data_IF_734695677596
#
_entry.id   IF_734695677596
#
_cell.length_a   1.000
_cell.length_b   1.000
_cell.length_c   1.000
_cell.angle_alpha   90.00
_cell.angle_beta   90.00
_cell.angle_gamma   90.00
#
_symmetry.space_group_name_H-M   'P 1'
#
loop_
_entity.id
_entity.type
_entity.pdbx_description
1 polymer ?
#
# COMPACT_ATOMS: atom_id res chain seq x y z
N UNK A 1 25.17 13.81 30.97
CA UNK A 1 24.55 14.05 29.13
C UNK A 1 24.80 13.42 28.11
N UNK A 2 25.85 11.72 28.76
CA UNK A 2 25.82 10.55 28.54
C UNK A 2 24.28 9.85 28.34
N UNK A 3 23.83 9.50 29.03
CA UNK A 3 22.28 9.19 29.63
C UNK A 3 21.18 9.66 28.62
N UNK A 4 21.49 10.91 28.13
CA UNK A 4 19.92 11.48 28.17
C UNK A 4 20.66 11.83 26.48
N UNK A 5 21.65 11.65 25.56
CA UNK A 5 21.81 11.06 24.35
C UNK A 5 21.80 9.88 23.95
N UNK A 6 21.99 9.10 24.87
CA UNK A 6 21.78 7.53 24.46
C UNK A 6 20.79 6.93 24.00
N UNK A 7 19.66 7.62 24.89
CA UNK A 7 18.36 7.76 25.05
C UNK A 7 17.92 8.36 23.97
N UNK A 8 17.39 9.44 23.39
CA UNK A 8 17.22 10.21 22.00
C UNK A 8 17.87 9.22 20.80
N UNK A 9 18.97 8.83 20.93
CA UNK A 9 19.38 7.32 19.54
C UNK A 9 18.76 6.44 19.74
N UNK A 10 18.70 6.04 20.81
CA UNK A 10 17.18 4.79 20.91
C UNK A 10 15.65 4.98 20.62
N UNK A 11 15.60 6.31 21.05
CA UNK A 11 14.05 6.63 20.59
C UNK A 11 13.77 7.16 19.08
N UNK A 12 15.18 7.64 18.32
CA UNK A 12 14.91 7.78 17.20
C UNK A 12 15.53 6.61 16.00
N UNK A 13 16.38 5.59 16.67
CA UNK A 13 16.38 4.09 15.86
C UNK A 13 14.78 3.53 15.95
N UNK A 14 14.16 3.35 17.03
CA UNK A 14 13.04 2.63 17.36
C UNK A 14 12.27 3.50 16.04
N UNK A 15 11.76 5.08 16.07
CA UNK A 15 10.92 5.40 15.06
C UNK A 15 11.15 5.16 13.37
N UNK A 16 12.36 4.90 13.14
CA UNK A 16 13.06 4.92 11.80
C UNK A 16 12.54 3.52 11.22
N UNK A 17 12.60 2.54 12.14
CA UNK A 17 12.45 1.21 12.06
C UNK A 17 10.74 0.98 11.82
N UNK A 18 10.00 1.63 12.37
CA UNK A 18 8.53 1.91 12.11
C UNK A 18 7.70 2.37 11.05
N UNK A 19 8.90 3.28 10.17
CA UNK A 19 8.16 3.71 9.24
C UNK A 19 8.42 2.76 7.95
N UNK A 20 9.51 1.86 7.95
CA UNK A 20 10.14 0.75 7.23
C UNK A 20 8.81 0.03 6.86
N UNK A 21 7.75 -0.19 7.12
CA UNK A 21 6.44 -0.80 6.94
C UNK A 21 5.70 0.04 5.73
N UNK A 22 5.89 1.29 5.04
CA UNK A 22 5.73 2.21 3.91
C UNK A 22 6.31 1.59 2.74
N UNK A 23 5.54 0.24 2.01
CA UNK A 23 6.11 -0.26 0.96
C UNK A 23 5.19 0.26 0.01
N UNK A 24 5.79 0.19 -1.36
CA UNK A 24 4.97 0.87 -2.68
C UNK A 24 3.80 -0.47 -2.58
N UNK A 25 4.12 -2.04 -2.11
CA UNK A 25 3.66 -2.73 -2.63
C UNK A 25 2.15 -2.68 -1.60
N UNK A 26 2.51 -2.37 -0.07
CA UNK A 26 1.13 -2.49 0.69
C UNK A 26 0.39 -1.45 0.36
N UNK A 27 0.94 -0.16 -0.49
CA UNK A 27 0.05 0.89 -0.90
C UNK A 27 -0.96 0.11 -1.92
N UNK A 28 -0.06 -0.59 -2.79
CA UNK A 28 -0.82 -0.36 -4.28
C UNK A 28 -2.02 -1.75 -4.08
N UNK A 29 -2.27 -2.39 -2.77
CA UNK A 29 -2.57 -3.59 -2.31
C UNK A 29 -4.19 -3.41 -1.29
N UNK A 30 -3.05 -1.76 -0.87
CA UNK A 30 -4.41 -1.13 -0.04
C UNK A 30 -5.44 -0.37 -1.34
N UNK A 31 -5.06 0.39 -2.01
CA UNK A 31 -5.74 0.75 -2.75
C UNK A 31 -6.75 0.53 -4.16
N UNK A 32 -5.90 -1.55 -4.25
CA UNK A 32 -6.86 -2.06 -4.89
C UNK A 32 -8.06 -3.00 -4.23
N UNK A 33 -7.79 -3.12 -2.79
CA UNK A 33 -8.72 -3.67 -1.75
C UNK A 33 -9.44 -2.29 -1.83
N UNK A 34 -9.56 -0.90 -1.51
CA UNK A 34 -10.25 0.19 -1.57
C UNK A 34 -10.84 0.03 -2.88
N UNK A 35 -10.42 0.22 -4.09
CA UNK A 35 -11.97 0.06 -5.37
C UNK A 35 -12.53 -1.30 -5.77
N UNK A 36 -11.86 -2.31 -4.88
CA UNK A 36 -13.36 -3.72 -4.58
C UNK A 36 -14.24 -3.14 -3.37
N UNK A 37 -13.81 -2.73 -2.32
CA UNK A 37 -14.68 -2.27 -1.34
C UNK A 37 -16.01 -1.40 -2.24
N UNK A 38 -15.00 -0.37 -2.85
CA UNK A 38 -16.32 0.63 -3.16
C UNK A 38 -16.90 0.08 -4.24
N UNK A 39 -16.88 -0.68 -5.16
CA UNK A 39 -17.65 -1.42 -6.22
C UNK A 39 -18.27 -1.86 -5.24
N UNK A 40 -18.42 -2.99 -4.02
CA UNK A 40 -19.87 -3.86 -3.53
C UNK A 40 -20.34 -3.26 -3.00
N UNK A 41 -20.08 -1.64 -2.20
CA UNK A 41 -20.85 -0.42 -2.02
C UNK A 41 -22.45 -0.14 -2.74
N UNK A 42 -21.98 -0.51 -4.33
CA UNK A 42 -22.81 0.28 -5.48
C UNK A 42 -23.89 -0.58 -5.28
N UNK A 43 -25.08 0.07 -6.62
CA UNK A 43 -26.63 -0.50 -5.84
C UNK A 43 -26.46 -1.89 -6.58
N UNK A 44 -27.55 -2.65 -6.63
CA UNK A 44 -27.17 -4.06 -7.16
C UNK A 44 -27.78 -3.81 -8.67
N UNK A 45 -26.75 -3.84 -9.81
CA UNK A 45 -26.51 -3.99 -10.96
C UNK A 45 -25.46 -3.22 -11.29
N UNK A 46 -25.52 -2.02 -10.67
CA UNK A 46 -23.57 -1.15 -10.99
C UNK A 46 -22.60 -1.61 -10.65
N UNK A 47 -22.67 -2.93 -9.16
CA UNK A 47 -21.82 -3.65 -8.48
C UNK A 47 -20.87 -4.04 -9.45
N UNK A 48 -21.48 -5.77 -9.88
CA UNK A 48 -21.06 -6.46 -11.04
C UNK A 48 -20.23 -5.23 -11.74
N UNK A 49 -21.16 -4.66 -12.63
CA UNK A 49 -19.97 -3.61 -13.55
C UNK A 49 -18.92 -3.02 -13.65
N UNK A 50 -18.96 -2.66 -12.09
CA UNK A 50 -17.88 -1.90 -11.35
C UNK A 50 -16.79 -2.79 -11.02
N UNK A 51 -16.87 -3.89 -10.41
CA UNK A 51 -15.84 -5.25 -10.30
C UNK A 51 -15.48 -5.40 -11.56
N UNK A 52 -16.76 -6.01 -12.85
CA UNK A 52 -15.36 -6.09 -13.98
C UNK A 52 -14.52 -5.31 -14.07
N UNK A 53 -14.41 -4.08 -13.78
CA UNK A 53 -13.68 -2.94 -14.90
C UNK A 53 -12.63 -2.57 -13.99
N UNK A 54 -12.38 -3.50 -12.38
CA UNK A 54 -11.37 -3.27 -11.53
C UNK A 54 -9.81 -3.75 -12.26
N UNK A 55 -8.81 -3.25 -11.62
CA UNK A 55 -7.24 -3.50 -12.34
C UNK A 55 -7.41 -4.65 -11.73
N UNK A 56 -6.88 -5.72 -12.06
CA UNK A 56 -6.76 -7.50 -11.98
C UNK A 56 -5.11 -7.61 -11.75
N UNK A 57 -4.45 -6.82 -12.25
CA UNK A 57 -2.74 -7.04 -12.18
C UNK A 57 -2.65 -7.42 -10.70
N UNK A 58 -1.45 -8.03 -10.86
CA UNK A 58 -0.56 -8.40 -9.27
C UNK A 58 0.51 -7.09 -9.20
N UNK A 59 0.83 -6.58 -8.15
CA UNK A 59 1.66 -5.87 -7.86
C UNK A 59 2.99 -6.00 -8.46
N UNK A 60 3.62 -7.44 -9.17
CA UNK A 60 4.64 -7.44 -9.98
C UNK A 60 4.54 -6.92 -11.25
N UNK A 61 3.12 -6.99 -11.95
CA UNK A 61 3.10 -7.13 -13.50
C UNK A 61 2.94 -5.83 -13.18
N UNK A 62 2.25 -5.11 -12.34
CA UNK A 62 2.13 -3.88 -12.17
C UNK A 62 3.49 -2.58 -12.01
N UNK A 63 4.90 -3.49 -11.29
CA UNK A 63 5.68 -2.73 -11.33
C UNK A 63 6.49 -2.75 -12.75
N UNK A 64 6.72 -4.03 -12.88
CA UNK A 64 7.16 -4.65 -14.57
C UNK A 64 7.15 -3.55 -15.74
N UNK A 65 5.89 -3.29 -15.66
CA UNK A 65 5.41 -1.96 -16.65
C UNK A 65 5.29 -0.67 -16.05
N UNK A 66 4.98 -0.27 -15.07
CA UNK A 66 5.35 1.26 -14.34
C UNK A 66 7.19 1.02 -14.71
N UNK A 67 7.94 0.13 -14.48
CA UNK A 67 9.49 0.33 -13.95
C UNK A 67 10.30 0.35 -16.09
N UNK A 68 9.09 0.10 -16.78
CA UNK A 68 9.50 0.04 -17.95
C UNK A 68 10.52 -1.54 -18.01
N UNK A 69 10.73 -2.59 -17.39
CA UNK A 69 11.25 -3.29 -17.59
C UNK A 69 10.72 -4.21 -18.55
N UNK A 70 11.27 -4.44 -19.99
CA UNK A 70 10.43 -5.11 -21.29
C UNK A 70 10.88 -6.96 -20.63
#
# INVERSE_FOLDING_TARGET
MKTKQSMVIVCTSLFIFSIAGCTTQSWYEGAKRGAENNCRNQPPGESERCLENLNKKSYEEYEKERSGQK
#
